data_IF_192593090674
#
_entry.id   IF_192593090674
#
_cell.length_a   1.000
_cell.length_b   1.000
_cell.length_c   1.000
_cell.angle_alpha   90.00
_cell.angle_beta   90.00
_cell.angle_gamma   90.00
#
_symmetry.space_group_name_H-M   'P 1'
#
loop_
_entity.id
_entity.type
_entity.pdbx_description
1 polymer ?
#
# COMPACT_ATOMS: atom_id res chain seq x y z
N UNK A 1 -26.35 25.87 21.47
CA UNK A 1 -25.59 24.44 21.75
C UNK A 1 -24.75 23.85 20.65
N UNK A 2 -23.98 24.54 20.19
CA UNK A 2 -23.04 23.61 18.92
C UNK A 2 -21.98 22.51 19.23
N UNK A 3 -22.14 21.54 19.59
CA UNK A 3 -21.91 20.31 19.88
C UNK A 3 -20.33 19.91 19.02
N UNK A 4 -19.24 20.48 19.33
CA UNK A 4 -18.16 20.18 18.66
C UNK A 4 -17.57 19.11 18.94
N UNK A 5 -17.90 18.08 17.57
CA UNK A 5 -17.70 16.69 17.63
C UNK A 5 -16.14 16.59 18.24
N UNK A 6 -15.89 15.99 19.37
CA UNK A 6 -14.48 15.96 19.68
C UNK A 6 -13.78 15.04 18.29
N UNK A 7 -12.62 15.37 17.65
CA UNK A 7 -11.75 14.01 17.21
C UNK A 7 -11.64 13.27 18.40
N UNK A 8 -12.13 12.41 17.54
CA UNK A 8 -12.23 11.01 18.51
C UNK A 8 -10.59 9.85 18.61
N UNK A 9 -10.03 10.59 19.48
CA UNK A 9 -8.41 9.84 19.15
C UNK A 9 -8.78 8.28 18.93
N UNK A 10 -8.37 7.34 17.85
CA UNK A 10 -8.35 6.13 17.59
C UNK A 10 -7.22 6.03 18.27
N UNK A 11 -7.53 4.66 19.39
CA UNK A 11 -6.08 3.91 19.60
C UNK A 11 -5.60 3.40 19.40
N UNK A 12 -3.99 3.47 19.69
CA UNK A 12 -3.05 2.73 18.71
C UNK A 12 -3.09 1.75 18.09
N UNK A 13 -3.88 0.92 18.46
CA UNK A 13 -4.30 -0.32 17.94
C UNK A 13 -5.26 -0.11 16.79
N UNK A 14 -5.99 1.00 16.80
CA UNK A 14 -7.13 1.17 15.43
C UNK A 14 -6.28 1.50 14.67
N UNK A 15 -5.57 2.77 15.15
CA UNK A 15 -4.42 3.34 14.14
C UNK A 15 -3.25 2.68 13.44
N UNK A 16 -3.01 1.80 14.23
CA UNK A 16 -2.54 0.47 13.30
C UNK A 16 -2.67 -0.29 12.30
N UNK A 17 -4.21 -0.98 12.85
CA UNK A 17 -4.48 -1.49 12.01
C UNK A 17 -5.51 -0.65 11.00
N UNK A 18 -5.98 0.55 10.86
CA UNK A 18 -6.19 1.35 10.04
C UNK A 18 -5.14 1.71 8.29
N UNK A 19 -3.77 1.58 9.40
CA UNK A 19 -2.48 2.20 8.53
C UNK A 19 -2.13 0.70 7.75
N UNK A 20 -2.41 -0.44 8.25
CA UNK A 20 -2.06 -2.13 7.76
C UNK A 20 -2.93 -1.72 6.64
N UNK A 21 -4.89 -1.42 6.82
CA UNK A 21 -5.16 -1.21 5.57
C UNK A 21 -4.45 -0.02 4.55
N UNK A 22 -4.02 0.48 4.43
CA UNK A 22 -3.60 1.66 4.00
C UNK A 22 -2.79 1.24 2.98
N UNK A 23 -1.52 0.30 3.72
CA UNK A 23 -0.04 -0.02 3.18
C UNK A 23 -0.44 -1.20 2.55
N UNK A 24 -1.65 -2.40 2.92
CA UNK A 24 -1.91 -2.95 2.11
C UNK A 24 -2.61 -2.48 0.54
N UNK A 25 -3.40 -1.85 0.27
CA UNK A 25 -3.78 -1.26 -0.82
C UNK A 25 -2.82 -0.73 -1.39
N UNK A 26 -2.06 -0.04 -0.75
CA UNK A 26 -1.13 0.57 -1.51
C UNK A 26 0.27 -0.41 -2.27
N UNK A 27 0.77 -1.75 -1.48
CA UNK A 27 1.58 -2.18 -1.87
C UNK A 27 0.90 -3.62 -3.08
N UNK A 28 -0.36 -3.60 -3.61
CA UNK A 28 -0.91 -4.27 -4.34
C UNK A 28 -1.61 -3.06 -5.51
N UNK A 29 -1.75 -1.84 -5.31
CA UNK A 29 -1.33 -1.13 -6.50
C UNK A 29 -0.08 -0.73 -7.01
N UNK A 30 0.99 -0.60 -6.14
CA UNK A 30 2.59 -0.81 -6.79
C UNK A 30 2.77 -2.02 -7.64
N UNK A 31 2.15 -3.40 -7.36
CA UNK A 31 2.30 -4.39 -7.43
C UNK A 31 1.92 -4.56 -9.26
N UNK A 32 0.71 -3.80 -9.29
CA UNK A 32 0.03 -4.08 -10.37
C UNK A 32 0.67 -2.85 -11.32
N UNK A 33 1.33 -1.89 -10.95
CA UNK A 33 1.87 -0.26 -11.30
C UNK A 33 3.53 -0.96 -12.04
N UNK A 34 4.53 -1.30 -11.00
CA UNK A 34 5.32 -1.53 -11.78
C UNK A 34 5.70 -2.31 -12.99
N UNK A 35 4.76 -3.47 -13.59
CA UNK A 35 5.10 -3.55 -15.40
C UNK A 35 5.38 -2.53 -16.33
N UNK A 36 4.25 -1.68 -15.73
CA UNK A 36 4.18 -0.33 -16.40
C UNK A 36 5.13 0.63 -16.61
N UNK A 37 5.57 0.93 -15.72
CA UNK A 37 7.07 1.21 -15.29
C UNK A 37 8.18 0.76 -16.03
N UNK A 38 7.98 -0.46 -15.49
CA UNK A 38 9.34 -1.15 -16.51
C UNK A 38 9.58 -0.84 -18.09
N UNK A 39 7.86 -1.16 -18.40
CA UNK A 39 7.86 -1.09 -19.84
C UNK A 39 8.49 0.43 -20.37
N UNK A 40 8.18 1.59 -20.12
CA UNK A 40 8.44 2.64 -20.39
C UNK A 40 9.48 3.00 -19.61
N UNK A 41 10.64 2.15 -19.13
CA UNK A 41 12.32 2.52 -19.00
C UNK A 41 12.96 2.45 -20.02
N UNK A 42 13.50 3.32 -20.43
CA UNK A 42 14.49 3.41 -21.45
C UNK A 42 15.78 2.78 -21.29
N UNK A 43 16.02 2.49 -19.85
CA UNK A 43 17.11 1.94 -19.33
C UNK A 43 16.94 1.14 -18.80
N UNK A 44 18.23 -0.02 -19.31
CA UNK A 44 18.31 -1.03 -18.88
C UNK A 44 18.07 -1.35 -17.50
N UNK A 45 19.07 -0.81 -16.55
CA UNK A 45 19.38 -0.92 -15.12
C UNK A 45 17.71 -0.32 -14.37
N UNK A 46 17.01 0.74 -14.90
CA UNK A 46 16.31 0.98 -14.20
C UNK A 46 15.01 -0.04 -14.42
N UNK A 47 14.51 -0.59 -15.67
CA UNK A 47 13.81 -1.48 -15.68
C UNK A 47 14.21 -3.26 -15.34
N UNK A 48 15.37 -3.27 -14.64
CA UNK A 48 15.95 -4.10 -14.15
C UNK A 48 15.52 -3.76 -12.46
N UNK A 49 15.52 -2.71 -12.32
CA UNK A 49 15.00 -2.20 -11.15
C UNK A 49 13.32 -2.37 -10.64
N UNK A 50 12.70 -1.97 -11.87
CA UNK A 50 11.18 -1.90 -11.42
C UNK A 50 10.90 -3.43 -11.00
N UNK A 51 11.13 -4.40 -12.39
CA UNK A 51 11.57 -5.69 -12.37
C UNK A 51 11.51 -6.36 -10.85
N UNK A 52 12.89 -6.24 -9.85
CA UNK A 52 13.14 -6.61 -9.14
C UNK A 52 12.37 -6.08 -8.05
N UNK A 53 11.83 -4.73 -7.59
CA UNK A 53 11.39 -4.04 -6.50
C UNK A 53 9.70 -4.73 -6.95
N UNK A 54 8.94 -5.35 -8.13
CA UNK A 54 7.77 -6.16 -8.27
C UNK A 54 7.96 -7.30 -7.62
N UNK A 55 8.94 -7.95 -7.70
CA UNK A 55 9.05 -9.42 -6.91
C UNK A 55 9.13 -8.85 -5.28
N UNK A 56 9.75 -8.28 -5.09
CA UNK A 56 10.08 -7.54 -3.40
C UNK A 56 8.49 -7.44 -3.06
N UNK A 57 8.08 -6.78 -3.88
CA UNK A 57 6.24 -5.93 -3.22
C UNK A 57 5.56 -7.47 -3.56
N UNK A 58 6.05 -8.16 -4.34
CA UNK A 58 5.25 -9.27 -3.69
C UNK A 58 4.81 -10.01 -2.98
N UNK A 59 6.18 -10.24 -2.39
CA UNK A 59 6.63 -10.56 -1.12
C UNK A 59 5.78 -9.65 0.41
N UNK A 60 6.32 -8.82 0.29
CA UNK A 60 5.89 -7.61 1.13
C UNK A 60 3.86 -7.26 1.06
N UNK A 61 3.52 -8.15 0.05
CA UNK A 61 1.62 -8.07 0.14
C UNK A 61 1.78 -9.29 0.79
N UNK A 62 2.52 -10.66 0.77
CA UNK A 62 2.30 -11.96 1.66
C UNK A 62 2.62 -11.59 3.01
N UNK A 63 3.83 -11.07 3.18
CA UNK A 63 3.74 -10.65 4.64
C UNK A 63 3.43 -9.21 5.38
N UNK A 64 2.12 -8.90 4.77
CA UNK A 64 1.17 -8.16 5.25
C UNK A 64 -0.08 -8.87 5.33
N UNK A 65 -0.39 -10.16 4.62
CA UNK A 65 -1.37 -10.88 4.99
C UNK A 65 -1.15 -11.48 6.07
N UNK A 66 0.26 -12.36 6.28
CA UNK A 66 0.73 -12.73 7.67
C UNK A 66 0.63 -11.79 9.05
N UNK A 67 0.69 -10.95 8.74
CA UNK A 67 0.60 -9.94 9.76
C UNK A 67 -0.98 -9.84 10.20
N UNK A 68 -2.27 -9.77 9.09
CA UNK A 68 -3.34 -9.87 9.10
C UNK A 68 -3.83 -10.80 10.31
N UNK A 69 -3.14 -12.32 9.89
CA UNK A 69 -3.73 -13.38 9.89
C UNK A 69 -3.13 -13.42 11.83
N UNK A 70 -2.25 -12.34 11.97
CA UNK A 70 -1.11 -12.59 13.73
C UNK A 70 -2.26 -11.68 14.22
N UNK A 71 -3.00 -10.81 13.87
CA UNK A 71 -3.87 -10.06 14.78
C UNK A 71 -5.18 -10.13 14.80
N UNK A 72 -5.31 -11.21 14.38
CA UNK A 72 -7.08 -12.13 14.06
C UNK A 72 -7.76 -10.68 13.54
N UNK A 73 -7.24 -10.38 11.78
CA UNK A 73 -8.28 -10.06 10.98
C UNK A 73 -7.78 -10.36 9.66
N UNK A 74 -8.77 -9.72 9.02
CA UNK A 74 -9.07 -10.23 7.10
C UNK A 74 -8.19 -8.80 7.05
N UNK A 75 -7.07 -8.90 5.91
CA UNK A 75 -6.62 -8.51 5.11
C UNK A 75 -7.35 -8.00 3.91
N UNK A 76 -7.92 -6.31 4.37
CA UNK A 76 -8.62 -5.94 3.65
C UNK A 76 -8.01 -4.39 3.29
N UNK A 77 -8.00 -4.43 2.04
CA UNK A 77 -6.74 -2.84 1.64
C UNK A 77 -7.96 -2.04 2.02
N UNK A 78 -7.74 -0.54 1.99
CA UNK A 78 -8.57 0.54 2.22
C UNK A 78 -7.87 0.93 1.08
N UNK A 79 -8.97 2.06 0.62
CA UNK A 79 -8.43 2.99 -0.92
C UNK A 79 -7.46 4.23 -0.37
N UNK A 80 -6.06 3.94 -0.70
CA UNK A 80 -5.39 4.86 -0.30
C UNK A 80 -5.29 6.11 -1.35
N UNK A 81 -5.67 7.46 -1.69
CA UNK A 81 -5.57 8.62 -2.55
C UNK A 81 -4.14 8.61 -2.58
N UNK A 82 -2.97 8.75 -1.97
CA UNK A 82 -1.58 8.89 -1.48
C UNK A 82 -1.08 7.88 -2.68
N UNK A 83 -1.17 6.70 -2.72
CA UNK A 83 -0.82 5.89 -3.90
C UNK A 83 -1.61 6.05 -5.01
N UNK A 84 -2.47 6.35 -4.97
CA UNK A 84 -3.31 6.25 -6.45
C UNK A 84 -2.53 7.78 -7.05
N UNK A 85 -2.52 9.01 -6.35
CA UNK A 85 -2.03 9.81 -7.09
C UNK A 85 -0.47 9.60 -7.71
N UNK A 86 0.17 8.77 -6.86
CA UNK A 86 1.85 8.62 -7.06
C UNK A 86 2.08 7.68 -8.07
N UNK A 87 1.07 6.52 -8.29
CA UNK A 87 1.21 5.84 -9.67
C UNK A 87 0.35 6.42 -10.58
N UNK A 88 -0.52 7.34 -10.67
CA UNK A 88 -0.91 7.89 -11.69
C UNK A 88 0.12 8.60 -12.12
N UNK A 89 0.70 9.39 -11.17
CA UNK A 89 2.12 10.65 -11.88
C UNK A 89 3.35 9.52 -12.34
N UNK A 90 3.54 8.21 -12.22
CA UNK A 90 4.99 7.66 -12.43
C UNK A 90 4.59 6.81 -13.39
N UNK A 91 3.19 6.23 -13.71
CA UNK A 91 2.79 5.53 -14.80
C UNK A 91 2.48 5.25 -16.23
#
# INVERSE_FOLDING_TARGET
MATTKAASYKGLNELFHDTLKDIYFAEKKILATLPKMAKAAQSDDLKAAFEKHRDQTEEHVARLEEVFEVIDKKPVGKTCAAIMGITEEGA
#
